data_IF_201378113626
#
_entry.id   IF_201378113626
#
_cell.length_a   1.000
_cell.length_b   1.000
_cell.length_c   1.000
_cell.angle_alpha   90.00
_cell.angle_beta   90.00
_cell.angle_gamma   90.00
#
_symmetry.space_group_name_H-M   'P 1'
#
loop_
_entity.id
_entity.type
_entity.pdbx_description
1 polymer ?
#
# COMPACT_ATOMS: atom_id res chain seq x y z
N UNK A 1 -16.76 -21.10 28.29
CA UNK A 1 -15.61 -21.02 27.49
C UNK A 1 -15.93 -21.65 26.15
N UNK A 2 -16.35 -20.86 24.83
CA UNK A 2 -16.71 -21.69 23.38
C UNK A 2 -15.24 -21.69 23.13
N UNK A 3 -15.09 -22.79 22.46
CA UNK A 3 -13.88 -23.09 21.56
C UNK A 3 -13.92 -22.55 20.21
N UNK A 4 -12.79 -21.24 20.12
CA UNK A 4 -12.67 -21.03 18.82
C UNK A 4 -12.25 -21.90 18.35
N UNK A 5 -13.16 -22.21 16.84
CA UNK A 5 -12.85 -23.63 15.93
C UNK A 5 -11.72 -23.73 15.45
N UNK A 6 -10.49 -23.85 15.29
CA UNK A 6 -9.04 -23.75 14.71
C UNK A 6 -9.79 -24.07 13.20
N UNK A 7 -9.50 -23.28 12.24
CA UNK A 7 -9.77 -23.41 10.99
C UNK A 7 -8.39 -23.40 10.60
N UNK A 8 -7.83 -24.79 11.05
CA UNK A 8 -6.07 -24.80 10.24
C UNK A 8 -6.53 -24.87 8.58
N UNK A 9 -5.83 -23.30 8.62
CA UNK A 9 -5.34 -22.92 7.27
C UNK A 9 -4.88 -24.12 6.36
N UNK A 10 -5.07 -25.20 6.04
CA UNK A 10 -4.44 -26.29 4.86
C UNK A 10 -4.93 -25.37 3.44
N UNK A 11 -4.06 -24.16 3.15
CA UNK A 11 -3.97 -23.77 1.89
C UNK A 11 -3.44 -25.40 0.91
N UNK A 12 -4.35 -25.43 -0.10
CA UNK A 12 -3.99 -26.17 -0.82
C UNK A 12 -2.38 -25.85 -1.76
N UNK A 13 -1.39 -26.71 -1.83
CA UNK A 13 -0.68 -26.43 -2.15
C UNK A 13 -0.12 -25.56 -3.48
N UNK A 14 -1.08 -25.77 -4.22
CA UNK A 14 -1.31 -24.30 -5.25
C UNK A 14 -1.13 -23.15 -4.99
N UNK A 15 -2.14 -22.91 -3.94
CA UNK A 15 -2.73 -21.29 -3.26
C UNK A 15 -1.62 -21.04 -2.60
N UNK A 16 -0.88 -21.93 -2.05
CA UNK A 16 0.43 -21.70 -1.06
C UNK A 16 1.63 -20.78 -2.57
N UNK A 17 1.80 -21.84 -3.37
CA UNK A 17 2.53 -21.23 -4.33
C UNK A 17 2.36 -19.77 -4.92
N UNK A 18 0.65 -19.99 -5.75
CA UNK A 18 0.01 -18.34 -5.76
C UNK A 18 0.46 -17.79 -4.86
N UNK A 19 0.22 -17.79 -3.53
CA UNK A 19 0.92 -16.54 -2.36
C UNK A 19 2.38 -16.03 -2.48
N UNK A 20 2.85 -17.26 -2.41
CA UNK A 20 4.62 -16.71 -2.72
C UNK A 20 4.62 -16.00 -3.75
N UNK A 21 4.20 -16.38 -5.25
CA UNK A 21 4.30 -15.86 -6.35
C UNK A 21 4.06 -14.03 -6.46
N UNK A 22 2.85 -14.46 -5.90
CA UNK A 22 1.90 -12.98 -5.43
C UNK A 22 2.90 -12.00 -4.89
N UNK A 23 3.40 -12.53 -3.39
CA UNK A 23 4.48 -11.91 -2.55
C UNK A 23 5.82 -11.66 -3.08
N UNK A 24 6.53 -12.41 -4.08
CA UNK A 24 7.58 -11.99 -4.57
C UNK A 24 7.11 -10.31 -5.98
N UNK A 25 6.18 -10.90 -6.64
CA UNK A 25 5.39 -9.49 -7.53
C UNK A 25 5.19 -8.56 -6.66
N UNK A 26 4.92 -8.28 -5.62
CA UNK A 26 4.54 -7.16 -4.78
C UNK A 26 5.85 -6.57 -4.38
N UNK A 27 6.80 -7.40 -3.99
CA UNK A 27 8.23 -6.92 -3.90
C UNK A 27 8.88 -5.67 -4.77
N UNK A 28 8.89 -6.87 -5.77
CA UNK A 28 9.21 -6.74 -7.19
C UNK A 28 8.98 -5.15 -7.42
N UNK A 29 7.38 -5.13 -7.40
CA UNK A 29 6.49 -3.49 -7.75
C UNK A 29 7.41 -2.73 -6.56
N UNK A 30 7.73 -3.31 -5.48
CA UNK A 30 8.50 -2.19 -4.58
C UNK A 30 9.51 -1.79 -4.37
N UNK A 31 10.50 -2.81 -5.03
CA UNK A 31 11.78 -2.52 -5.23
C UNK A 31 11.53 -1.06 -6.51
N UNK A 32 10.99 -1.31 -7.80
CA UNK A 32 11.01 -0.44 -8.88
C UNK A 32 10.55 0.67 -8.30
N UNK A 33 9.74 0.74 -7.27
CA UNK A 33 8.60 1.62 -6.95
C UNK A 33 9.91 2.82 -5.99
N UNK A 34 10.82 2.50 -5.80
CA UNK A 34 11.94 2.99 -5.03
C UNK A 34 13.00 3.82 -5.88
N UNK A 35 13.43 2.80 -6.64
CA UNK A 35 14.06 3.48 -7.86
C UNK A 35 13.72 4.35 -8.51
N UNK A 36 12.38 3.97 -9.12
CA UNK A 36 11.68 4.79 -9.71
C UNK A 36 11.39 6.28 -9.07
N UNK A 37 10.94 6.44 -7.61
CA UNK A 37 10.74 7.46 -7.24
C UNK A 37 12.00 7.96 -6.85
N UNK A 38 13.43 7.83 -6.13
CA UNK A 38 13.95 8.21 -5.77
C UNK A 38 14.51 9.07 -6.95
N UNK A 39 14.81 8.03 -8.39
CA UNK A 39 15.14 8.71 -9.63
C UNK A 39 14.34 10.03 -10.13
N UNK A 40 13.33 10.22 -9.98
CA UNK A 40 12.17 11.66 -10.17
C UNK A 40 12.46 12.63 -9.15
N UNK A 41 13.28 12.39 -7.80
CA UNK A 41 13.13 13.53 -6.61
C UNK A 41 14.68 13.52 -6.23
N UNK A 42 14.76 14.80 -6.29
CA UNK A 42 14.07 15.98 -5.66
C UNK A 42 13.75 16.69 -7.28
N UNK A 43 14.72 16.62 -8.08
CA UNK A 43 15.39 17.62 -9.41
C UNK A 43 13.70 17.52 -10.21
N UNK A 44 12.95 16.35 -10.31
CA UNK A 44 11.66 16.92 -11.21
C UNK A 44 10.59 16.70 -10.50
N UNK A 45 10.35 16.35 -9.44
CA UNK A 45 9.43 16.17 -8.80
C UNK A 45 9.17 16.34 -7.26
N UNK A 46 9.13 16.95 -6.82
CA UNK A 46 9.37 17.09 -4.98
C UNK A 46 8.33 16.12 -4.42
N UNK A 47 8.91 15.52 -3.14
CA UNK A 47 8.51 14.28 -2.53
C UNK A 47 7.01 14.72 -2.37
N UNK A 48 6.42 15.34 -1.55
CA UNK A 48 4.47 15.73 -1.96
C UNK A 48 3.96 15.54 -2.96
N UNK A 49 4.29 16.17 -4.08
CA UNK A 49 3.82 16.54 -5.45
C UNK A 49 4.03 14.68 -6.00
N UNK A 50 5.05 14.25 -5.96
CA UNK A 50 4.59 12.42 -6.09
C UNK A 50 3.36 11.86 -5.25
N UNK A 51 3.56 12.41 -3.79
CA UNK A 51 2.05 11.64 -3.10
C UNK A 51 1.23 12.60 -3.76
N UNK A 52 0.88 12.92 -3.89
CA UNK A 52 -0.12 14.18 -4.58
C UNK A 52 -0.75 13.44 -5.84
N UNK A 53 0.20 13.04 -6.56
CA UNK A 53 0.43 12.58 -8.20
C UNK A 53 -0.22 11.22 -7.79
N UNK A 54 0.40 10.39 -6.85
CA UNK A 54 -0.19 9.18 -6.22
C UNK A 54 -2.20 8.92 -6.01
N UNK A 55 -2.12 9.67 -5.05
CA UNK A 55 -3.71 9.85 -3.89
C UNK A 55 -4.85 10.17 -5.34
N UNK A 56 -4.17 11.45 -5.74
CA UNK A 56 -5.49 11.95 -6.84
C UNK A 56 -5.57 10.86 -8.37
N UNK A 57 -4.47 10.62 -8.81
CA UNK A 57 -4.80 9.46 -9.85
C UNK A 57 -5.40 7.74 -9.14
N UNK A 58 -4.64 7.41 -7.99
CA UNK A 58 -5.61 6.45 -7.31
C UNK A 58 -7.28 6.83 -7.31
N UNK A 59 -7.90 7.95 -6.47
CA UNK A 59 -8.94 8.77 -6.48
C UNK A 59 -9.65 8.17 -8.05
N UNK A 60 -9.20 8.97 -9.43
CA UNK A 60 -9.82 8.90 -10.33
C UNK A 60 -9.74 7.58 -10.97
N UNK A 61 -8.91 6.35 -10.52
CA UNK A 61 -9.23 5.53 -11.01
C UNK A 61 -10.33 4.70 -10.13
N UNK A 62 -10.94 4.81 -9.00
CA UNK A 62 -11.32 4.14 -7.99
C UNK A 62 -13.06 4.41 -8.46
N UNK A 63 -12.50 6.32 -8.70
CA UNK A 63 -14.22 6.82 -9.43
C UNK A 63 -14.80 6.41 -10.85
N UNK A 64 -14.00 6.36 -11.29
CA UNK A 64 -14.20 5.08 -12.83
C UNK A 64 -14.34 3.82 -12.56
N UNK A 65 -13.51 3.10 -11.66
CA UNK A 65 -14.34 1.97 -11.76
C UNK A 65 -15.29 2.23 -10.61
N UNK A 66 -16.15 2.86 -10.17
CA UNK A 66 -17.30 2.88 -9.02
C UNK A 66 -17.89 3.32 -9.81
N UNK A 67 -18.02 3.54 -11.19
CA UNK A 67 -19.39 3.82 -12.23
C UNK A 67 -19.48 2.30 -12.92
N UNK A 68 -18.81 1.47 -12.87
CA UNK A 68 -18.64 -0.33 -13.44
C UNK A 68 -18.98 -0.83 -12.15
N UNK A 69 -18.98 -1.11 -11.33
CA UNK A 69 -18.43 -2.01 -9.86
C UNK A 69 -20.31 -2.13 -9.10
N UNK A 70 -20.73 -2.71 -8.34
CA UNK A 70 -21.80 -2.27 -7.79
C UNK A 70 -21.54 -1.80 -6.36
N UNK A 71 -22.35 -1.21 -6.62
CA UNK A 71 -22.78 0.10 -5.17
C UNK A 71 -23.23 -0.50 -4.08
N UNK A 72 -22.10 -0.77 -3.24
CA UNK A 72 -21.94 -1.26 -1.77
C UNK A 72 -22.25 -0.33 -0.58
N UNK A 73 -23.52 -0.46 -0.13
CA UNK A 73 -23.45 0.63 0.89
C UNK A 73 -22.80 0.42 2.23
N UNK A 74 -22.34 1.48 2.46
CA UNK A 74 -20.95 1.29 3.83
C UNK A 74 -21.73 2.20 4.79
N UNK A 75 -21.88 0.82 5.85
CA UNK A 75 -22.21 1.92 7.10
C UNK A 75 -22.19 3.06 7.61
N UNK A 76 -22.58 4.09 7.90
CA UNK A 76 -22.15 5.11 8.17
C UNK A 76 -20.90 5.34 9.60
N UNK A 77 -21.03 4.25 10.30
CA UNK A 77 -20.45 4.15 11.36
C UNK A 77 -19.07 3.51 11.10
N UNK A 78 -18.82 2.65 10.09
CA UNK A 78 -18.07 2.31 9.27
C UNK A 78 -16.77 3.50 8.57
N UNK A 79 -17.64 4.28 8.25
CA UNK A 79 -16.89 5.55 7.37
C UNK A 79 -15.98 6.42 8.14
N UNK A 80 -16.11 6.29 9.73
CA UNK A 80 -15.38 6.69 10.42
C UNK A 80 -14.14 6.59 10.83
N UNK A 81 -14.54 4.94 10.79
CA UNK A 81 -13.29 3.73 10.71
C UNK A 81 -12.13 4.06 9.56
N UNK A 82 -12.63 3.96 8.82
CA UNK A 82 -12.46 4.00 7.32
C UNK A 82 -11.35 5.59 7.14
N UNK A 83 -12.06 6.62 7.48
CA UNK A 83 -11.48 7.96 7.84
C UNK A 83 -10.22 7.75 8.58
N UNK A 84 -10.23 7.33 9.65
CA UNK A 84 -9.19 6.91 10.67
C UNK A 84 -8.26 6.16 9.84
N UNK A 85 -8.47 4.92 9.35
CA UNK A 85 -7.60 3.87 8.87
C UNK A 85 -7.12 4.67 8.07
N UNK A 86 -7.66 5.68 6.72
CA UNK A 86 -6.82 6.19 6.21
C UNK A 86 -6.14 7.65 6.01
N UNK A 87 -6.21 8.43 7.46
CA UNK A 87 -5.43 9.05 7.90
C UNK A 87 -4.07 8.34 8.42
N UNK A 88 -4.18 7.17 9.52
CA UNK A 88 -2.93 6.60 9.98
C UNK A 88 -2.25 5.57 9.03
N UNK A 89 -3.36 4.72 8.94
CA UNK A 89 -2.71 3.21 7.76
C UNK A 89 -1.99 4.74 6.35
N UNK A 90 -2.69 5.09 5.54
CA UNK A 90 -2.46 5.43 4.05
C UNK A 90 -1.76 6.89 3.94
N UNK A 91 -2.40 7.85 4.56
CA UNK A 91 -1.90 9.26 4.42
C UNK A 91 -0.54 9.34 4.78
N UNK A 92 -0.36 9.19 6.70
CA UNK A 92 0.45 9.38 7.05
C UNK A 92 1.77 8.56 6.75
N UNK A 93 1.57 7.06 6.61
CA UNK A 93 2.65 6.25 5.80
C UNK A 93 3.26 6.77 4.95
N UNK A 94 2.81 7.23 3.48
CA UNK A 94 2.67 7.69 2.50
C UNK A 94 3.85 9.10 2.65
N UNK A 95 3.65 9.75 3.23
CA UNK A 95 4.21 10.97 3.54
C UNK A 95 5.33 10.43 4.71
N UNK A 96 5.40 10.04 5.78
CA UNK A 96 6.88 9.41 6.34
C UNK A 96 7.44 8.55 5.26
N UNK A 97 7.28 7.91 4.48
CA UNK A 97 7.58 7.22 4.02
C UNK A 97 8.27 7.77 2.61
N UNK A 98 8.12 8.57 1.65
CA UNK A 98 8.89 9.74 0.90
C UNK A 98 9.52 10.34 1.62
N UNK A 99 9.15 11.28 2.70
CA UNK A 99 10.25 12.25 3.11
C UNK A 99 11.52 11.10 3.40
N UNK A 100 11.49 9.95 3.96
CA UNK A 100 12.21 9.19 4.39
C UNK A 100 13.09 8.30 3.21
N UNK A 101 12.45 8.55 2.04
CA UNK A 101 13.06 8.13 0.79
C UNK A 101 13.85 9.14 0.02
N UNK A 102 13.13 10.25 0.24
CA UNK A 102 13.89 11.65 0.01
C UNK A 102 15.11 11.98 0.49
N UNK A 103 15.40 11.67 2.28
CA UNK A 103 16.81 12.11 3.05
C UNK A 103 17.12 10.99 2.56
N UNK A 104 16.92 9.75 2.30
CA UNK A 104 18.40 8.32 2.20
C UNK A 104 18.44 8.06 0.97
N UNK A 105 19.24 6.94 0.54
CA UNK A 105 19.22 6.02 -0.37
C UNK A 105 17.96 5.29 -0.67
N UNK A 106 17.64 4.72 -1.93
CA UNK A 106 17.02 3.30 -2.06
C UNK A 106 17.24 2.72 -1.22
N UNK A 107 18.42 1.85 -1.72
CA UNK A 107 19.48 0.81 -0.52
C UNK A 107 19.08 0.91 0.59
N UNK A 108 19.27 1.80 1.63
CA UNK A 108 19.10 2.38 2.90
C UNK A 108 17.68 2.26 3.37
N UNK A 109 17.11 2.56 2.73
CA UNK A 109 15.13 2.54 2.94
C UNK A 109 14.63 1.32 2.56
N UNK A 110 15.50 0.59 1.40
CA UNK A 110 14.49 -1.10 1.20
C UNK A 110 15.12 -1.28 2.51
N UNK A 111 16.40 -1.35 2.96
CA UNK A 111 17.23 -2.12 4.10
C UNK A 111 16.06 -1.78 5.50
N UNK A 112 15.61 -0.88 5.86
CA UNK A 112 15.11 -0.26 6.73
C UNK A 112 13.55 -0.88 6.82
N UNK A 113 12.54 -0.77 5.65
CA UNK A 113 11.70 -1.18 5.98
C UNK A 113 11.63 -2.68 5.64
N UNK A 114 12.48 -3.42 5.67
CA UNK A 114 12.48 -4.81 5.64
C UNK A 114 12.62 -5.10 7.55
N UNK A 115 12.98 -4.15 8.23
CA UNK A 115 12.26 -3.83 9.58
C UNK A 115 11.73 -3.84 10.35
N UNK A 116 10.68 -3.51 9.60
CA UNK A 116 8.94 -3.59 10.14
C UNK A 116 8.19 -4.65 9.76
N UNK A 117 8.31 -4.79 10.75
CA UNK A 117 7.22 -6.27 10.89
C UNK A 117 5.74 -6.40 10.16
#
# INVERSE_FOLDING_TARGET
MSRIPDQGHFLNRNKLVVAHLAAIGANIIFGINYVVAKGIMPDYLAPRAVIFLRVTGAMAIFWVISLIMPKQVVAKHDLLKMFIAAIFGVAINQILFFEGLNLTTPINASVIMVGVP
#
